data_IF_447668308255
#
_entry.id   IF_447668308255
#
_cell.length_a   1.000
_cell.length_b   1.000
_cell.length_c   1.000
_cell.angle_alpha   90.00
_cell.angle_beta   90.00
_cell.angle_gamma   90.00
#
_symmetry.space_group_name_H-M   'P 1'
#
loop_
_entity.id
_entity.type
_entity.pdbx_description
1 polymer ?
#
# COMPACT_ATOMS: atom_id res chain seq x y z
N UNK A 1 19.24 0.60 -14.16
CA UNK A 1 19.54 0.09 -12.68
C UNK A 1 21.16 0.78 -12.36
N UNK A 2 21.11 1.41 -11.44
CA UNK A 2 22.68 1.96 -10.97
C UNK A 2 23.38 0.72 -10.67
N UNK A 3 24.79 0.83 -11.41
CA UNK A 3 26.13 0.15 -10.61
C UNK A 3 26.11 0.28 -9.71
N UNK A 4 25.93 1.21 -8.91
CA UNK A 4 26.66 1.85 -7.65
C UNK A 4 25.78 0.88 -6.45
N UNK A 5 24.24 0.67 -7.21
CA UNK A 5 23.56 -0.15 -5.86
C UNK A 5 24.02 -1.78 -5.90
N UNK A 6 24.65 -1.84 -6.63
CA UNK A 6 25.45 -3.46 -6.56
C UNK A 6 27.24 -3.52 -5.62
N UNK A 7 27.43 -1.98 -5.88
CA UNK A 7 29.11 -2.08 -5.58
C UNK A 7 29.10 -1.69 -4.28
N UNK A 8 28.42 -1.13 -3.66
CA UNK A 8 28.40 -0.49 -2.43
C UNK A 8 27.58 -0.94 -1.54
N UNK A 9 26.16 -1.52 -1.75
CA UNK A 9 24.87 -1.99 -0.82
C UNK A 9 25.84 -3.05 0.15
N UNK A 10 25.52 -3.04 1.50
CA UNK A 10 25.68 -3.14 2.86
C UNK A 10 24.81 -4.02 3.75
N UNK A 11 25.09 -4.74 3.96
CA UNK A 11 23.81 -5.71 5.00
C UNK A 11 23.64 -4.87 5.72
N UNK A 12 22.34 -4.68 6.35
CA UNK A 12 21.77 -3.91 7.44
C UNK A 12 22.19 -4.76 9.04
N UNK A 13 22.79 -4.44 9.87
CA UNK A 13 23.00 -5.14 11.07
C UNK A 13 21.49 -5.43 11.33
N UNK A 14 21.53 -6.66 12.55
CA UNK A 14 20.52 -6.73 13.05
C UNK A 14 19.52 -5.76 14.16
N UNK A 15 18.53 -5.45 14.26
CA UNK A 15 18.32 -4.38 15.14
C UNK A 15 17.99 -3.07 14.82
N UNK A 16 18.51 -2.73 13.45
CA UNK A 16 19.28 -1.47 12.55
C UNK A 16 18.07 -0.75 12.50
N UNK A 17 17.98 0.49 12.51
CA UNK A 17 17.00 1.64 12.83
C UNK A 17 16.01 1.77 11.41
N UNK A 18 16.79 1.01 10.42
CA UNK A 18 16.11 1.45 8.87
C UNK A 18 15.85 -0.32 8.49
N UNK A 19 15.96 -1.32 9.21
CA UNK A 19 15.35 -2.32 8.75
C UNK A 19 13.73 -2.11 8.44
N UNK A 20 13.01 -3.19 7.23
CA UNK A 20 11.85 -3.24 7.32
C UNK A 20 11.11 -3.30 8.64
N UNK A 21 9.95 -2.58 8.03
CA UNK A 21 9.14 -2.42 9.40
C UNK A 21 7.80 -3.35 9.49
N UNK A 22 7.38 -3.88 10.54
CA UNK A 22 6.63 -5.25 10.66
C UNK A 22 5.43 -5.07 9.78
N UNK A 23 5.07 -4.01 9.86
CA UNK A 23 3.86 -3.26 9.33
C UNK A 23 3.70 -3.25 7.37
N UNK A 24 5.07 -3.69 6.93
CA UNK A 24 5.35 -3.63 5.27
C UNK A 24 5.87 -4.98 4.92
N UNK A 25 6.22 -5.50 6.18
CA UNK A 25 7.86 -6.50 5.99
C UNK A 25 6.88 -8.17 5.79
N UNK A 26 7.17 -8.73 4.82
CA UNK A 26 7.09 -10.52 4.23
C UNK A 26 5.80 -10.27 4.22
N UNK A 27 5.54 -9.11 3.62
CA UNK A 27 4.25 -8.66 2.46
C UNK A 27 4.21 -8.95 1.45
N UNK A 28 3.51 -9.79 0.58
CA UNK A 28 3.55 -9.38 -1.73
C UNK A 28 2.63 -8.59 -1.19
N UNK A 29 2.97 -8.06 -2.84
CA UNK A 29 2.21 -6.46 -3.11
C UNK A 29 -0.07 -6.54 -2.77
N UNK A 30 0.11 -7.63 -3.02
CA UNK A 30 -1.78 -7.35 -2.31
C UNK A 30 -2.43 -6.98 -1.81
N UNK A 31 -1.60 -8.17 -0.43
CA UNK A 31 -1.73 -8.55 1.11
C UNK A 31 -1.33 -7.20 1.71
N UNK A 32 -0.27 -7.04 1.13
CA UNK A 32 0.45 -5.05 1.73
C UNK A 32 -0.92 -4.02 1.64
N UNK A 33 -1.51 -4.43 -0.43
CA UNK A 33 -2.29 -3.29 -0.35
C UNK A 33 -3.53 -3.47 0.69
N UNK A 34 -4.25 -4.83 0.94
CA UNK A 34 -5.78 -5.00 1.30
C UNK A 34 -4.76 -4.69 2.90
N UNK A 35 -3.88 -4.63 3.40
CA UNK A 35 -3.69 -4.69 4.55
C UNK A 35 -3.59 -2.62 4.68
N UNK A 36 -3.27 -1.43 4.21
CA UNK A 36 -3.19 -0.47 4.27
C UNK A 36 -4.43 -0.14 3.71
N UNK A 37 -4.96 -0.33 2.64
CA UNK A 37 -6.66 -0.26 2.60
C UNK A 37 -7.29 0.08 3.82
N UNK A 38 -7.37 -0.66 4.16
CA UNK A 38 -8.01 -0.89 6.06
C UNK A 38 -7.75 -0.56 7.41
N UNK A 39 -6.23 0.11 6.80
CA UNK A 39 -5.81 0.42 7.84
C UNK A 39 -6.41 1.75 9.07
N UNK A 40 -6.75 1.82 10.09
CA UNK A 40 -7.23 3.46 10.84
C UNK A 40 -5.91 4.08 11.19
N UNK A 41 -6.67 5.24 11.48
CA UNK A 41 -5.18 6.51 11.88
C UNK A 41 -4.78 6.13 13.25
N UNK A 42 -4.86 5.15 13.45
CA UNK A 42 -4.56 5.03 15.07
C UNK A 42 -3.23 3.83 14.76
N UNK A 43 -3.69 3.07 13.94
CA UNK A 43 -2.97 1.62 13.35
C UNK A 43 -1.45 2.61 12.55
N UNK A 44 -2.22 3.58 11.51
CA UNK A 44 -0.82 4.18 10.91
C UNK A 44 0.06 4.62 12.12
N UNK A 45 -0.65 5.89 12.67
CA UNK A 45 0.30 6.63 13.67
C UNK A 45 1.79 5.59 14.48
N UNK A 46 0.86 4.32 15.12
CA UNK A 46 1.82 3.67 15.56
C UNK A 46 2.81 3.05 14.72
N UNK A 47 2.70 2.38 13.77
CA UNK A 47 3.26 1.60 12.70
C UNK A 47 4.31 2.35 12.05
N UNK A 48 3.86 3.98 11.37
CA UNK A 48 5.15 4.65 11.01
C UNK A 48 5.41 5.47 11.97
N UNK A 49 5.68 5.37 13.59
CA UNK A 49 6.20 6.41 14.67
C UNK A 49 7.21 6.72 14.14
N UNK A 50 8.48 7.75 14.42
CA UNK A 50 9.19 8.42 14.16
C UNK A 50 9.73 8.04 12.22
N UNK A 51 8.76 7.63 11.50
CA UNK A 51 9.34 7.55 9.95
C UNK A 51 9.04 8.91 9.11
N UNK A 52 9.63 8.98 8.23
CA UNK A 52 9.43 9.75 6.92
C UNK A 52 7.99 9.45 6.51
N UNK A 53 7.75 8.45 6.60
CA UNK A 53 6.38 7.65 5.80
C UNK A 53 5.22 8.49 5.98
N UNK A 54 5.28 9.02 7.84
CA UNK A 54 3.87 9.93 7.52
C UNK A 54 3.85 11.40 6.90
N UNK A 55 4.84 11.63 6.42
CA UNK A 55 4.37 12.78 5.68
C UNK A 55 3.91 12.04 4.24
N UNK A 56 3.61 11.51 3.82
CA UNK A 56 2.47 11.11 2.99
C UNK A 56 1.04 10.73 3.44
N UNK A 57 0.72 10.48 5.00
CA UNK A 57 -0.19 10.41 5.49
C UNK A 57 -1.23 9.19 5.33
N UNK A 58 -1.96 8.47 5.56
CA UNK A 58 -2.63 7.85 6.10
C UNK A 58 -3.53 7.43 4.61
N UNK A 59 -4.36 8.69 4.04
CA UNK A 59 -5.17 8.94 2.68
C UNK A 59 -4.12 8.79 1.63
N UNK A 60 -2.77 8.66 1.68
CA UNK A 60 -1.88 8.49 0.69
C UNK A 60 -1.64 7.61 0.34
N UNK A 61 -1.50 6.75 1.58
CA UNK A 61 -1.17 5.00 1.57
C UNK A 61 -1.97 4.31 1.05
N UNK A 62 -3.25 4.66 1.49
CA UNK A 62 -4.73 3.79 1.21
C UNK A 62 -5.10 4.09 -0.69
N UNK A 63 -4.89 5.81 -1.02
CA UNK A 63 -4.62 5.62 -2.58
C UNK A 63 -4.05 4.94 -3.43
N UNK A 64 -2.55 5.12 -2.84
CA UNK A 64 -1.28 4.15 -3.63
C UNK A 64 -2.05 2.70 -3.62
N UNK A 65 -2.77 2.56 -2.22
CA UNK A 65 -3.10 0.85 -2.10
C UNK A 65 -3.83 0.41 -2.98
N UNK A 66 -5.29 1.57 -3.20
CA UNK A 66 -6.26 1.29 -4.17
C UNK A 66 -5.54 0.66 -5.84
N UNK A 67 -4.59 2.06 -6.20
CA UNK A 67 -3.65 1.69 -7.17
C UNK A 67 -3.13 0.40 -7.83
N UNK A 68 -2.50 -0.14 -6.73
CA UNK A 68 -1.54 -1.15 -6.89
C UNK A 68 -2.58 -2.28 -7.08
N UNK A 69 -3.84 -2.56 -5.99
CA UNK A 69 -5.00 -3.56 -6.46
C UNK A 69 -5.74 -3.77 -8.14
N UNK A 70 -5.65 -1.95 -8.01
CA UNK A 70 -6.17 -2.02 -9.50
C UNK A 70 -5.47 -2.66 -10.67
N UNK A 71 -3.93 -2.47 -10.63
CA UNK A 71 -3.19 -3.07 -11.47
C UNK A 71 -2.75 -4.55 -11.78
N UNK A 72 -2.85 -5.02 -9.67
CA UNK A 72 -2.09 -6.50 -9.60
C UNK A 72 -3.56 -7.54 -8.78
N UNK A 73 -4.67 -6.55 -8.34
CA UNK A 73 -5.48 -7.30 -7.86
C UNK A 73 -6.44 -8.26 -8.91
N UNK A 74 -7.23 -9.35 -8.05
CA UNK A 74 -7.89 -10.05 -8.57
C UNK A 74 -9.74 -10.15 -8.33
N UNK A 75 -10.64 -10.71 -9.13
CA UNK A 75 -11.86 -10.92 -8.06
C UNK A 75 -11.80 -11.06 -6.48
N UNK A 76 -11.25 -11.67 -5.80
CA UNK A 76 -11.05 -11.26 -4.22
C UNK A 76 -10.70 -10.16 -4.02
N UNK A 77 -10.05 -9.01 -4.62
CA UNK A 77 -9.55 -7.70 -4.25
C UNK A 77 -11.19 -6.64 -4.23
N UNK A 78 -11.74 -7.29 -4.91
CA UNK A 78 -13.35 -6.30 -5.35
C UNK A 78 -13.89 -5.81 -3.81
N UNK A 79 -13.98 -6.85 -2.99
CA UNK A 79 -14.72 -6.82 -1.52
C UNK A 79 -14.16 -5.39 -0.78
N UNK A 80 -12.76 -5.77 -0.89
CA UNK A 80 -11.94 -4.35 0.00
C UNK A 80 -12.27 -3.03 -0.95
N UNK A 81 -12.05 -3.21 -2.02
CA UNK A 81 -11.89 -2.18 -3.00
C UNK A 81 -13.76 -1.06 -2.92
N UNK A 82 -14.79 -1.71 -2.55
CA UNK A 82 -16.21 -1.94 -2.42
C UNK A 82 -16.33 -0.96 -1.56
N UNK A 83 -15.43 -1.89 -0.24
CA UNK A 83 -15.79 -0.62 0.82
C UNK A 83 -15.13 0.68 1.15
N UNK A 84 -13.85 0.45 0.01
CA UNK A 84 -13.18 1.71 0.33
C UNK A 84 -13.90 2.98 -0.47
N UNK A 85 -15.18 2.44 -1.20
CA UNK A 85 -15.95 3.55 -1.98
C UNK A 85 -16.77 4.38 -1.10
N UNK A 86 -16.92 3.98 0.14
CA UNK A 86 -17.49 4.40 1.56
C UNK A 86 -15.90 5.45 2.12
N UNK A 87 -15.18 5.17 2.11
CA UNK A 87 -13.92 5.75 3.00
C UNK A 87 -14.41 7.62 2.93
N UNK A 88 -13.99 8.06 4.26
CA UNK A 88 -14.22 9.39 4.38
C UNK A 88 -13.75 10.10 3.99
N UNK A 89 -12.33 9.42 2.95
CA UNK A 89 -11.28 10.95 2.17
C UNK A 89 -11.84 10.86 0.68
N UNK A 90 -12.18 11.94 0.22
CA UNK A 90 -12.91 11.43 -1.14
C UNK A 90 -11.68 10.73 -1.99
N UNK A 91 -10.42 10.86 -1.85
CA UNK A 91 -9.33 10.48 -2.41
C UNK A 91 -9.32 9.17 -2.89
N UNK A 92 -9.25 8.58 -1.50
CA UNK A 92 -9.80 7.05 -1.50
C UNK A 92 -10.59 6.74 -2.27
N UNK A 93 -12.22 7.30 -2.06
CA UNK A 93 -13.27 7.03 -2.79
C UNK A 93 -12.85 6.66 -4.61
N UNK A 94 -12.79 7.68 -4.55
CA UNK A 94 -12.05 8.51 -6.00
C UNK A 94 -11.05 6.89 -6.94
N UNK A 95 -9.61 6.82 -5.78
CA UNK A 95 -9.14 5.50 -6.86
C UNK A 95 -9.68 4.62 -5.96
N UNK A 96 -10.49 3.75 -5.33
CA UNK A 96 -11.26 2.66 -4.89
C UNK A 96 -11.82 2.67 -6.33
N UNK A 97 -12.97 3.60 -6.90
CA UNK A 97 -13.84 3.46 -8.10
C UNK A 97 -12.82 3.13 -9.35
N UNK A 98 -11.78 3.94 -9.20
CA UNK A 98 -10.61 3.77 -10.61
C UNK A 98 -10.53 2.32 -10.86
N UNK A 99 -10.05 1.77 -9.55
CA UNK A 99 -9.21 0.30 -9.39
C UNK A 99 -10.41 -1.06 -9.90
N UNK A 100 -11.32 -0.29 -9.51
CA UNK A 100 -12.92 -1.36 -9.62
C UNK A 100 -12.84 -1.48 -11.32
N UNK A 101 -12.96 -0.15 -11.64
CA UNK A 101 -13.18 -0.16 -13.33
C UNK A 101 -11.94 -0.77 -13.73
N UNK A 102 -10.76 -0.68 -13.74
CA UNK A 102 -9.27 -1.06 -14.29
C UNK A 102 -9.52 -2.23 -13.95
N UNK A 103 -9.73 -3.21 -12.95
CA UNK A 103 -9.78 -4.64 -12.62
C UNK A 103 -10.71 -5.35 -13.81
N UNK A 104 -12.06 -4.76 -13.93
CA UNK A 104 -12.44 -5.12 -15.04
C UNK A 104 -12.84 -4.79 -16.33
N UNK A 105 -11.99 -3.85 -16.14
CA UNK A 105 -11.51 -3.78 -18.19
C UNK A 105 -10.26 -4.59 -18.33
N UNK A 106 -9.31 -5.05 -17.27
CA UNK A 106 -7.91 -6.12 -17.47
C UNK A 106 -8.86 -8.01 -17.45
N UNK A 107 -10.10 -7.79 -16.37
CA UNK A 107 -10.75 -9.31 -16.83
C UNK A 107 -11.31 -9.50 -17.92
N UNK A 108 -12.03 -8.36 -18.91
CA UNK A 108 -12.60 -8.70 -20.03
C UNK A 108 -11.48 -9.01 -21.37
N UNK A 109 -10.14 -8.15 -21.10
CA UNK A 109 -9.14 -8.64 -22.00
C UNK A 109 -8.54 -10.22 -21.85
#
# INVERSE_FOLDING_TARGET
MCPWNVRFSKELPNDSPYAPREALAGKDARTLARALLGMTQAEFSAAFKGSPMKRAKLRGLKRNAAVVLGNVGTADDVGVLTRALDDEEPLVREHAAWALARMRHRAGE
#
